data_IF_395771568024
#
_entry.id   IF_395771568024
#
_cell.length_a   1.000
_cell.length_b   1.000
_cell.length_c   1.000
_cell.angle_alpha   90.00
_cell.angle_beta   90.00
_cell.angle_gamma   90.00
#
_symmetry.space_group_name_H-M   'P 1'
#
loop_
_entity.id
_entity.type
_entity.pdbx_description
1 polymer ?
#
# COMPACT_ATOMS: atom_id res chain seq x y z
N UNK A 1 1.57 19.82 18.86
CA UNK A 1 1.88 20.67 17.58
C UNK A 1 3.27 20.46 16.61
N UNK A 2 3.98 19.36 16.61
CA UNK A 2 5.68 19.18 15.65
C UNK A 2 5.50 19.77 14.89
N UNK A 3 6.74 21.19 14.73
CA UNK A 3 7.23 22.06 14.38
C UNK A 3 8.49 21.53 13.14
N UNK A 4 8.58 20.46 13.25
CA UNK A 4 9.27 19.58 11.90
C UNK A 4 8.62 19.21 10.96
N UNK A 5 8.90 19.30 9.73
CA UNK A 5 8.20 18.43 8.15
C UNK A 5 8.07 17.20 8.72
N UNK A 6 7.17 16.14 8.54
CA UNK A 6 7.18 14.98 8.36
C UNK A 6 7.54 14.63 7.38
N UNK A 7 7.90 13.39 6.99
CA UNK A 7 8.87 12.41 6.32
C UNK A 7 7.95 12.82 4.70
N UNK A 8 7.39 12.80 4.78
CA UNK A 8 6.15 13.01 3.64
C UNK A 8 6.55 14.35 2.97
N UNK A 9 6.41 15.36 3.75
CA UNK A 9 6.50 16.84 3.52
C UNK A 9 7.94 17.04 2.88
N UNK A 10 8.79 16.74 3.42
CA UNK A 10 10.28 16.57 2.67
C UNK A 10 10.77 15.86 1.65
N UNK A 11 10.06 14.54 1.60
CA UNK A 11 9.96 13.73 0.13
C UNK A 11 8.91 14.32 -0.91
N UNK A 12 8.14 15.23 -0.79
CA UNK A 12 7.12 16.21 -1.49
C UNK A 12 8.18 17.41 -1.73
N UNK A 13 9.02 18.37 -0.95
CA UNK A 13 9.49 19.22 -1.39
C UNK A 13 10.82 18.93 -1.78
N UNK A 14 11.17 17.47 -1.92
CA UNK A 14 12.93 17.67 -2.54
C UNK A 14 12.16 16.97 -4.20
N UNK A 15 11.00 16.49 -4.07
CA UNK A 15 10.30 16.31 -5.61
C UNK A 15 10.50 17.12 -6.41
N UNK A 16 9.55 17.83 -6.00
CA UNK A 16 9.35 19.45 -6.24
C UNK A 16 10.53 20.00 -6.84
N UNK A 17 11.73 19.99 -5.92
CA UNK A 17 12.71 20.86 -5.95
C UNK A 17 13.74 20.30 -7.59
N UNK A 18 13.45 18.58 -7.18
CA UNK A 18 14.07 17.99 -8.57
C UNK A 18 13.97 18.32 -9.86
N UNK A 19 11.86 18.35 -10.12
CA UNK A 19 11.22 18.33 -10.93
C UNK A 19 11.11 19.85 -11.55
N UNK A 20 11.42 20.62 -10.35
CA UNK A 20 11.33 22.25 -11.38
C UNK A 20 12.38 22.99 -11.65
N UNK A 21 13.69 22.69 -10.71
CA UNK A 21 14.71 23.40 -10.85
C UNK A 21 15.71 22.24 -10.88
N UNK A 22 16.06 21.15 -11.13
CA UNK A 22 17.15 20.36 -11.16
C UNK A 22 17.00 19.10 -12.68
N UNK A 23 15.85 18.99 -13.12
CA UNK A 23 15.09 18.50 -14.27
C UNK A 23 15.54 19.07 -15.75
N UNK A 24 15.26 20.81 -15.34
CA UNK A 24 15.43 21.28 -16.58
C UNK A 24 16.74 21.71 -16.90
N UNK A 25 17.67 21.78 -15.66
CA UNK A 25 19.25 22.22 -15.99
C UNK A 25 19.74 20.62 -16.18
N UNK A 26 19.60 19.75 -16.30
CA UNK A 26 20.18 18.27 -16.49
C UNK A 26 20.73 18.20 -17.63
N UNK A 27 21.39 17.33 -18.25
CA UNK A 27 22.59 16.73 -19.47
C UNK A 27 20.56 16.18 -19.97
N UNK A 28 20.80 15.36 -20.97
CA UNK A 28 19.68 14.47 -21.73
C UNK A 28 19.59 13.23 -21.23
N UNK A 29 21.04 12.82 -21.08
CA UNK A 29 21.57 11.60 -20.74
C UNK A 29 20.73 10.87 -19.29
N UNK A 30 20.79 12.16 -18.71
CA UNK A 30 20.50 11.96 -17.31
C UNK A 30 19.37 12.51 -16.55
N UNK A 31 18.17 12.25 -17.69
CA UNK A 31 16.88 13.04 -17.43
C UNK A 31 15.77 11.74 -16.99
N UNK A 32 16.18 10.37 -17.49
CA UNK A 32 15.39 9.30 -17.40
C UNK A 32 15.75 8.98 -15.67
N UNK A 33 16.88 9.52 -15.41
CA UNK A 33 17.29 8.65 -13.64
C UNK A 33 16.56 9.88 -13.14
N UNK A 34 16.63 11.02 -13.44
CA UNK A 34 15.89 12.17 -12.30
C UNK A 34 14.62 11.81 -12.27
N UNK A 35 13.81 11.25 -13.56
CA UNK A 35 11.92 11.00 -13.24
C UNK A 35 12.34 9.52 -12.45
N UNK A 36 12.93 8.62 -12.78
CA UNK A 36 12.94 7.19 -11.79
C UNK A 36 13.00 7.95 -10.40
N UNK A 37 14.41 8.63 -9.71
CA UNK A 37 14.03 9.15 -8.84
C UNK A 37 12.66 9.60 -8.47
N UNK A 38 11.90 10.54 -9.37
CA UNK A 38 11.50 11.56 -8.65
C UNK A 38 9.84 10.97 -8.70
N UNK A 39 10.17 9.53 -9.38
CA UNK A 39 8.79 8.48 -9.23
C UNK A 39 9.10 7.92 -7.81
N UNK A 40 9.98 7.26 -7.39
CA UNK A 40 10.36 6.82 -6.34
C UNK A 40 10.20 7.39 -5.20
N UNK A 41 10.51 8.97 -5.09
CA UNK A 41 10.20 9.92 -3.94
C UNK A 41 8.48 9.97 -3.71
N UNK A 42 7.73 10.23 -4.60
CA UNK A 42 6.33 9.74 -4.75
C UNK A 42 5.71 8.82 -4.16
N UNK A 43 6.42 7.43 -4.31
CA UNK A 43 5.70 6.17 -4.05
C UNK A 43 6.38 6.14 -2.51
N UNK A 44 7.50 6.66 -2.03
CA UNK A 44 7.64 6.51 -0.34
C UNK A 44 7.06 7.53 -0.17
N UNK A 45 6.56 8.85 -0.42
CA UNK A 45 5.93 9.53 0.35
C UNK A 45 4.33 9.33 0.18
N UNK A 46 3.74 8.27 -0.59
CA UNK A 46 2.50 8.17 -0.49
C UNK A 46 2.45 6.58 0.65
N UNK A 47 3.31 5.88 0.27
CA UNK A 47 3.65 5.24 1.45
C UNK A 47 3.76 5.40 2.98
N UNK A 48 3.86 6.54 3.23
CA UNK A 48 3.93 7.32 4.61
C UNK A 48 2.54 7.82 5.34
N UNK A 49 1.94 8.22 3.92
CA UNK A 49 0.65 8.85 4.12
C UNK A 49 -0.28 7.85 3.82
N UNK A 50 -0.18 6.42 3.97
CA UNK A 50 -1.00 5.47 4.06
C UNK A 50 -1.22 5.35 5.65
N UNK A 51 -0.42 5.00 5.94
CA UNK A 51 0.41 4.79 7.50
C UNK A 51 0.10 3.72 7.73
N UNK A 52 -0.06 3.97 9.04
CA UNK A 52 -0.69 2.13 9.71
C UNK A 52 -2.02 1.67 9.51
N UNK A 53 -2.83 2.85 9.49
CA UNK A 53 -4.41 2.67 9.11
C UNK A 53 -4.95 1.80 8.06
N UNK A 54 -4.32 2.34 6.83
CA UNK A 54 -4.35 0.74 6.07
C UNK A 54 -3.98 -0.36 6.08
N UNK A 55 -3.04 -0.89 6.56
CA UNK A 55 -2.14 -1.50 7.14
C UNK A 55 -3.16 -2.29 8.56
N UNK A 56 -4.04 -1.53 9.18
CA UNK A 56 -4.48 -2.24 10.01
C UNK A 56 -5.80 -2.64 9.60
N UNK A 57 -6.47 -1.63 8.96
CA UNK A 57 -7.53 -2.06 8.40
C UNK A 57 -7.13 -3.92 7.64
N UNK A 58 -6.36 -4.12 6.64
CA UNK A 58 -6.05 -5.02 5.99
C UNK A 58 -5.89 -5.89 7.01
N UNK A 59 -5.17 -5.90 7.81
CA UNK A 59 -4.76 -7.02 9.09
C UNK A 59 -6.37 -7.46 9.39
N UNK A 60 -7.08 -6.30 10.21
CA UNK A 60 -8.91 -6.60 10.30
C UNK A 60 -9.36 -7.48 9.38
N UNK A 61 -9.52 -7.54 8.12
CA UNK A 61 -10.01 -8.06 7.21
C UNK A 61 -9.40 -9.49 6.84
N UNK A 62 -8.21 -9.75 7.23
CA UNK A 62 -7.44 -10.98 7.36
C UNK A 62 -8.20 -12.00 8.69
N UNK A 63 -8.17 -11.08 9.90
CA UNK A 63 -8.26 -12.00 10.96
C UNK A 63 -9.77 -12.17 10.73
N UNK A 64 -11.16 -11.32 10.12
CA UNK A 64 -12.12 -11.47 10.10
C UNK A 64 -12.03 -12.86 8.96
N UNK A 65 -11.61 -13.12 7.91
CA UNK A 65 -12.00 -13.94 7.16
C UNK A 65 -11.41 -15.23 7.94
N UNK A 66 -10.39 -15.27 8.55
CA UNK A 66 -9.58 -16.75 9.03
C UNK A 66 -10.10 -16.79 10.39
N UNK A 67 -11.08 -16.10 10.85
CA UNK A 67 -11.95 -16.62 12.39
C UNK A 67 -10.84 -15.94 13.00
N UNK A 68 -10.06 -15.64 13.27
CA UNK A 68 -8.66 -15.20 14.14
C UNK A 68 -8.68 -13.90 15.21
N UNK A 69 -10.11 -13.47 15.85
CA UNK A 69 -10.05 -12.35 16.34
C UNK A 69 -9.84 -12.26 17.70
N UNK A 70 -9.21 -13.51 18.20
CA UNK A 70 -8.39 -12.99 19.54
C UNK A 70 -6.90 -12.98 19.44
N UNK A 71 -6.40 -12.89 18.08
CA UNK A 71 -5.01 -12.66 18.40
C UNK A 71 -4.36 -11.06 18.39
N UNK A 72 -3.65 -10.75 19.52
CA UNK A 72 -3.06 -9.90 19.87
C UNK A 72 -2.85 -8.83 19.31
N UNK A 73 -3.51 -7.18 19.49
CA UNK A 73 -3.22 -6.68 18.89
C UNK A 73 -1.07 -5.55 18.52
N UNK A 74 -0.81 -5.86 17.68
CA UNK A 74 0.31 -5.25 17.20
C UNK A 74 0.52 -3.99 17.75
N UNK A 75 1.69 -4.38 19.10
CA UNK A 75 2.55 -2.93 19.50
C UNK A 75 3.01 -2.30 19.02
N UNK A 76 3.64 -2.40 18.10
CA UNK A 76 4.80 -1.46 16.84
C UNK A 76 4.37 -2.13 15.24
N UNK A 77 5.24 -1.04 14.70
CA UNK A 77 5.18 -1.34 13.02
C UNK A 77 5.37 -2.69 12.47
N UNK A 78 6.55 -2.68 13.28
CA UNK A 78 7.59 -4.27 12.93
C UNK A 78 6.40 -5.66 12.97
N UNK A 79 5.85 -5.41 14.02
CA UNK A 79 4.77 -6.55 14.73
C UNK A 79 3.72 -6.92 13.67
N UNK A 80 3.13 -5.44 13.41
CA UNK A 80 2.02 -5.14 12.17
C UNK A 80 2.41 -5.74 11.24
N UNK A 81 3.88 -5.30 10.63
CA UNK A 81 4.12 -5.91 9.45
C UNK A 81 4.64 -7.42 9.30
N UNK A 82 4.98 -8.41 10.59
CA UNK A 82 5.03 -9.74 10.61
C UNK A 82 3.43 -10.52 10.91
N UNK A 83 2.60 -9.59 11.63
CA UNK A 83 0.93 -10.10 11.49
C UNK A 83 0.29 -10.30 10.37
N UNK A 84 0.60 -9.06 9.56
CA UNK A 84 0.66 -9.19 7.89
C UNK A 84 0.40 -10.06 7.05
N UNK A 85 2.38 -10.08 7.67
CA UNK A 85 2.81 -11.43 6.74
C UNK A 85 2.29 -12.93 6.82
N UNK A 86 1.97 -13.21 8.28
CA UNK A 86 1.73 -14.42 8.89
C UNK A 86 -0.01 -14.45 7.80
N UNK A 87 -0.22 -12.93 8.11
CA UNK A 87 -1.94 -13.33 8.03
C UNK A 87 -1.96 -13.73 6.17
N UNK A 88 -1.18 -13.45 5.33
CA UNK A 88 -0.83 -13.46 4.34
C UNK A 88 -0.91 -14.81 3.41
N UNK A 89 0.01 -15.57 4.42
CA UNK A 89 0.55 -17.17 4.15
C UNK A 89 -0.52 -17.76 4.41
N UNK A 90 -1.17 -17.56 5.75
CA UNK A 90 -2.68 -18.43 5.96
C UNK A 90 -3.33 -18.44 5.49
N UNK A 91 -4.05 -17.02 4.49
CA UNK A 91 -5.19 -16.44 3.46
C UNK A 91 -4.42 -17.33 2.81
N UNK A 92 -3.85 -17.83 1.90
CA UNK A 92 -3.01 -18.17 0.88
C UNK A 92 -3.13 -19.38 0.87
N UNK A 93 -2.92 -20.43 2.19
CA UNK A 93 -2.78 -21.58 1.93
C UNK A 93 -4.39 -22.21 2.15
N UNK A 94 -5.28 -20.85 3.26
CA UNK A 94 -6.80 -21.78 2.97
C UNK A 94 -7.76 -21.76 1.78
N UNK A 95 -7.11 -20.80 0.92
CA UNK A 95 -7.76 -20.10 -1.00
C UNK A 95 -7.19 -21.65 -1.66
N UNK A 96 -5.83 -22.25 -1.22
CA UNK A 96 -5.59 -23.45 -1.59
C UNK A 96 -6.20 -24.64 -1.71
N UNK A 97 -6.80 -24.71 0.02
CA UNK A 97 -7.68 -25.59 0.49
C UNK A 97 -8.85 -25.49 0.18
N UNK A 98 -9.42 -24.41 -0.81
CA UNK A 98 -11.04 -24.96 -1.26
C UNK A 98 -11.85 -24.13 0.04
N UNK A 99 -11.40 -23.34 1.33
CA UNK A 99 -12.41 -22.57 2.22
C UNK A 99 -12.83 -21.64 2.02
N UNK A 100 -12.35 -20.93 0.87
CA UNK A 100 -13.31 -19.79 -0.28
C UNK A 100 -13.31 -20.19 -1.48
N UNK A 101 -13.70 -21.25 -1.98
CA UNK A 101 -14.29 -21.90 -3.53
C UNK A 101 -15.46 -21.27 -3.39
N UNK A 102 -16.17 -21.17 -4.93
CA UNK A 102 -17.53 -20.39 -4.87
C UNK A 102 -18.52 -21.04 -4.56
N UNK A 103 -19.18 -22.03 -3.97
CA UNK A 103 -20.03 -22.44 -3.08
C UNK A 103 -19.94 -22.00 -2.11
N UNK A 104 -18.83 -21.65 -1.01
CA UNK A 104 -18.57 -21.10 0.56
C UNK A 104 -19.26 -19.73 0.18
N UNK A 105 -19.57 -19.91 1.82
CA UNK A 105 -20.20 -18.46 1.82
C UNK A 105 -19.10 -17.29 2.65
N UNK A 106 -17.97 -17.66 2.40
CA UNK A 106 -17.04 -16.35 2.71
C UNK A 106 -16.58 -16.37 0.96
N UNK A 107 -16.54 -16.75 0.07
CA UNK A 107 -16.16 -16.66 -0.86
C UNK A 107 -16.40 -14.96 -1.62
N UNK A 108 -17.32 -14.20 -1.21
CA UNK A 108 -17.68 -13.08 -1.90
C UNK A 108 -16.70 -12.24 -0.83
N UNK A 109 -17.07 -12.42 0.82
CA UNK A 109 -16.22 -11.97 1.83
C UNK A 109 -14.30 -11.75 1.12
N UNK A 110 -13.86 -12.78 0.76
CA UNK A 110 -12.58 -12.92 0.14
C UNK A 110 -12.14 -11.93 -0.64
N UNK A 111 -13.31 -12.31 -2.06
CA UNK A 111 -13.27 -11.34 -2.82
C UNK A 111 -13.18 -9.98 -2.69
N UNK A 112 -14.43 -9.10 -1.97
CA UNK A 112 -13.94 -7.80 -1.81
C UNK A 112 -13.17 -7.40 -0.65
N UNK A 113 -12.28 -8.25 -0.11
CA UNK A 113 -11.19 -7.93 1.13
C UNK A 113 -9.90 -7.26 -0.24
N UNK A 114 -9.62 -9.05 -1.16
CA UNK A 114 -8.65 -8.89 -1.98
C UNK A 114 -8.89 -7.83 -3.11
N UNK A 115 -9.88 -7.24 -3.42
CA UNK A 115 -10.19 -6.42 -4.15
C UNK A 115 -9.57 -4.60 -3.28
N UNK A 116 -9.99 -4.62 -2.58
CA UNK A 116 -9.98 -3.63 -1.62
C UNK A 116 -7.97 -3.26 -1.35
N UNK A 117 -7.71 -4.42 -0.49
CA UNK A 117 -6.34 -4.70 -0.49
C UNK A 117 -5.26 -4.65 -1.93
N UNK A 118 -5.95 -4.44 -3.06
CA UNK A 118 -5.18 -4.25 -4.60
C UNK A 118 -5.47 -2.87 -4.57
N UNK A 119 -6.39 -2.14 -4.24
CA UNK A 119 -6.88 -1.13 -4.56
C UNK A 119 -5.57 -0.02 -4.18
N UNK A 120 -5.85 -0.52 -2.67
CA UNK A 120 -5.12 0.50 -1.56
C UNK A 120 -2.95 0.04 -2.13
N UNK A 121 -3.08 -0.81 -2.74
CA UNK A 121 -1.34 -0.79 -3.08
C UNK A 121 -1.60 -0.23 -5.03
N UNK A 122 -2.76 -0.35 -5.23
CA UNK A 122 -2.41 0.36 -6.64
C UNK A 122 -2.51 1.96 -6.62
N UNK A 123 -3.62 2.36 -5.30
CA UNK A 123 -3.33 3.74 -4.82
C UNK A 123 -2.11 4.49 -4.97
N UNK A 124 -0.72 3.32 -3.86
CA UNK A 124 0.33 3.72 -3.80
C UNK A 124 1.22 3.99 -4.58
N UNK A 125 1.42 3.07 -6.02
CA UNK A 125 2.48 2.63 -6.92
C UNK A 125 2.11 2.95 -8.02
N UNK A 126 0.73 3.30 -8.39
CA UNK A 126 -0.27 3.94 -9.73
C UNK A 126 -0.93 4.58 -9.36
N UNK A 127 -1.45 5.78 -8.70
CA UNK A 127 -2.81 5.64 -8.71
C UNK A 127 -3.49 6.28 -10.10
N UNK A 128 -3.00 6.68 -11.13
CA UNK A 128 -3.31 6.93 -12.54
C UNK A 128 -4.04 5.79 -13.00
N UNK A 129 -3.77 4.18 -12.61
CA UNK A 129 -4.32 3.40 -13.13
C UNK A 129 -6.24 3.13 -12.18
N UNK A 130 -6.46 3.89 -10.93
CA UNK A 130 -7.86 3.81 -10.60
C UNK A 130 -8.28 5.17 -10.95
N UNK A 131 -7.81 6.32 -11.52
CA UNK A 131 -8.51 7.23 -11.99
C UNK A 131 -8.97 6.62 -13.53
N UNK A 132 -8.51 5.94 -13.84
CA UNK A 132 -8.33 5.57 -15.89
C UNK A 132 -9.58 4.30 -15.71
N UNK A 133 -10.23 3.68 -14.66
CA UNK A 133 -10.75 2.62 -14.27
C UNK A 133 -12.66 3.60 -14.50
N UNK A 134 -12.63 4.39 -14.28
CA UNK A 134 -13.85 5.07 -13.67
C UNK A 134 -14.60 5.65 -15.07
N UNK A 135 -13.83 5.29 -16.23
CA UNK A 135 -14.10 5.89 -17.51
C UNK A 135 -14.84 4.63 -18.42
N UNK A 136 -15.24 3.59 -17.74
CA UNK A 136 -15.71 2.50 -18.90
C UNK A 136 -16.98 2.00 -18.37
#
# INVERSE_FOLDING_TARGET
MSDRPDGQDLLRTAREELMKRLLPALPADLRYQALMIANAMAIAARELDAGAAGQLQELAGQRALLQDAESEAPGNPEQLRQSLTSGRKRLGAAIRLGEFDADKPAHQALLRHLASSARDKVAIYNPKLLSSGDAR
#
